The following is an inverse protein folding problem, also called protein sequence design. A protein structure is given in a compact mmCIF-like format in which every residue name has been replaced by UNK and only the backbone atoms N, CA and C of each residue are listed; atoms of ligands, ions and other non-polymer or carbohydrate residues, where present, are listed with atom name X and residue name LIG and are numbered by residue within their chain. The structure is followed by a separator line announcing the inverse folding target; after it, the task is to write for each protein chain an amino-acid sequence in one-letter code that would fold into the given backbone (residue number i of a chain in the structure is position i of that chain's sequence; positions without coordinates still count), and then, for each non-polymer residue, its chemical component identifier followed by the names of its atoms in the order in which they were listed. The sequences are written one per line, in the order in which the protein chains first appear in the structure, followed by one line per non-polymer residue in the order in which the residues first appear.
data_IF_326954388934
#
_entry.id   IF_326954388934
#
_cell.length_a   1.000
_cell.length_b   1.000
_cell.length_c   1.000
_cell.angle_alpha   90.00
_cell.angle_beta   90.00
_cell.angle_gamma   90.00
#
_symmetry.space_group_name_H-M   'P 1'
#
loop_
_entity.id
_entity.type
_entity.pdbx_description
1 polymer ?
#
# COMPACT_ATOMS: atom_id res chain seq x y z
N UNK A 1 6.68 -15.27 -2.03
CA UNK A 1 6.14 -14.29 -1.25
C UNK A 1 6.79 -13.10 -1.14
N UNK A 2 6.75 -11.63 -1.73
CA UNK A 2 7.80 -10.20 -1.83
C UNK A 2 6.63 -9.54 -0.92
N UNK A 3 6.21 -10.00 0.64
CA UNK A 3 6.09 -8.90 1.29
C UNK A 3 6.57 -7.37 0.69
N UNK A 4 6.07 -6.20 0.72
CA UNK A 4 6.56 -5.38 0.65
C UNK A 4 7.39 -4.96 2.02
N UNK A 5 8.73 -4.56 1.73
CA UNK A 5 9.80 -4.48 3.23
C UNK A 5 9.10 -3.61 4.12
N UNK A 6 9.04 -4.63 5.23
CA UNK A 6 8.78 -4.80 6.61
C UNK A 6 9.77 -3.29 7.01
N UNK A 7 9.66 -2.60 8.15
CA UNK A 7 10.78 -1.17 8.57
C UNK A 7 11.70 -1.13 7.80
N UNK A 8 12.19 -0.33 7.97
CA UNK A 8 13.49 0.52 7.43
C UNK A 8 14.88 -0.56 7.98
N UNK A 9 14.95 -1.61 7.34
CA UNK A 9 16.29 -2.96 8.22
C UNK A 9 17.41 -2.40 7.58
N UNK A 10 17.98 -1.35 9.00
CA UNK A 10 19.33 -0.95 8.93
C UNK A 10 20.10 -2.61 8.98
N UNK A 11 21.25 -2.34 8.07
CA UNK A 11 22.14 -3.20 7.91
C UNK A 11 21.73 -4.82 7.62
N UNK A 12 21.59 -5.42 6.45
CA UNK A 12 22.05 -6.32 5.71
C UNK A 12 21.73 -7.28 4.05
N UNK A 13 21.69 -5.60 3.48
CA UNK A 13 21.40 -6.00 2.54
C UNK A 13 21.54 -5.59 0.87
N UNK A 14 23.06 -5.24 0.56
CA UNK A 14 24.04 -4.70 -0.10
C UNK A 14 23.46 -4.92 -1.40
N UNK A 15 22.39 -6.00 -2.00
CA UNK A 15 22.08 -5.53 -3.61
C UNK A 15 20.59 -5.23 -3.79
N UNK A 16 19.79 -4.44 -2.71
CA UNK A 16 18.43 -4.06 -3.41
C UNK A 16 18.69 -2.96 -4.25
N UNK A 17 18.27 -2.83 -5.70
CA UNK A 17 18.04 -1.45 -6.25
C UNK A 17 17.72 -0.23 -5.59
N UNK A 18 16.85 -0.48 -4.97
CA UNK A 18 16.41 0.44 -3.81
C UNK A 18 17.15 0.43 -2.57
N UNK A 19 17.96 0.16 -1.96
CA UNK A 19 18.43 0.50 -0.89
C UNK A 19 19.32 2.02 -0.95
N UNK A 20 20.33 2.28 0.05
CA UNK A 20 20.49 3.92 0.91
C UNK A 20 21.27 4.32 -0.52
N UNK A 21 21.74 4.01 -1.79
CA UNK A 21 22.63 4.39 -2.51
C UNK A 21 22.17 5.57 -2.65
N UNK A 22 20.89 6.49 -2.86
CA UNK A 22 20.56 7.41 -3.09
C UNK A 22 20.33 8.08 -1.77
N UNK A 23 20.57 7.81 -0.84
CA UNK A 23 19.71 8.83 0.47
C UNK A 23 21.75 9.08 0.64
N UNK A 24 21.74 11.00 0.33
CA UNK A 24 23.27 11.62 0.90
C UNK A 24 22.68 12.12 2.30
N UNK A 25 22.94 11.97 3.22
CA UNK A 25 22.59 12.96 4.59
C UNK A 25 22.94 11.85 6.06
N UNK A 26 23.61 12.40 7.19
CA UNK A 26 23.77 11.99 8.28
C UNK A 26 21.82 11.87 9.02
N UNK A 27 21.78 10.57 9.56
CA UNK A 27 19.91 10.15 9.32
C UNK A 27 20.16 10.08 11.09
N UNK A 28 20.30 11.76 11.63
CA UNK A 28 20.18 11.51 12.98
C UNK A 28 18.95 11.41 13.13
N UNK A 29 18.26 12.38 12.75
CA UNK A 29 16.73 12.44 12.76
C UNK A 29 16.01 13.29 11.33
N UNK A 30 16.14 12.70 10.11
CA UNK A 30 15.82 13.29 9.20
C UNK A 30 15.01 12.06 8.41
N UNK A 31 13.63 11.84 7.92
CA UNK A 31 13.29 11.35 6.81
C UNK A 31 14.23 11.57 5.48
N UNK A 32 15.00 11.11 5.10
CA UNK A 32 15.71 11.02 3.97
C UNK A 32 14.51 10.92 2.38
N UNK A 33 14.62 12.46 1.87
CA UNK A 33 13.91 11.90 0.59
C UNK A 33 14.89 11.51 -0.22
N UNK A 34 14.38 10.38 -0.55
CA UNK A 34 14.98 9.42 -2.01
C UNK A 34 15.43 10.78 -3.11
N UNK A 35 16.60 11.09 -3.31
CA UNK A 35 17.22 11.88 -4.70
C UNK A 35 17.16 11.23 -5.66
N UNK A 36 16.13 10.70 -6.54
CA UNK A 36 16.85 10.44 -8.11
C UNK A 36 18.13 11.38 -8.78
N UNK A 37 18.97 10.21 -9.52
CA UNK A 37 19.42 10.86 -10.53
C UNK A 37 18.27 10.94 -11.80
N UNK A 38 19.26 11.84 -12.86
CA UNK A 38 18.03 11.68 -13.83
C UNK A 38 17.90 10.49 -14.21
N UNK A 39 18.64 9.99 -14.49
CA UNK A 39 18.85 7.93 -14.78
C UNK A 39 17.73 7.22 -14.59
N UNK A 40 17.86 7.72 -12.92
CA UNK A 40 16.94 6.50 -11.91
C UNK A 40 15.56 7.73 -12.43
N UNK A 41 14.74 8.65 -12.09
CA UNK A 41 14.00 9.28 -12.71
C UNK A 41 12.86 8.43 -14.70
N UNK A 42 14.10 8.26 -15.18
CA UNK A 42 13.52 7.75 -16.54
C UNK A 42 13.31 6.62 -16.89
N UNK A 43 14.12 5.62 -15.63
CA UNK A 43 13.82 4.40 -15.64
C UNK A 43 12.67 4.16 -14.57
N UNK A 44 12.03 5.07 -13.74
CA UNK A 44 10.88 5.03 -13.27
C UNK A 44 9.79 5.59 -14.73
N UNK A 45 9.52 6.71 -14.91
CA UNK A 45 9.40 7.07 -16.27
C UNK A 45 8.49 5.72 -17.05
N UNK A 46 9.99 5.06 -17.54
CA UNK A 46 9.49 4.37 -18.19
C UNK A 46 8.99 2.83 -17.69
N UNK A 47 9.30 2.68 -16.51
CA UNK A 47 8.50 1.63 -15.52
C UNK A 47 6.90 2.40 -15.50
N UNK A 48 6.66 3.08 -15.07
CA UNK A 48 5.03 3.88 -14.79
C UNK A 48 4.28 3.73 -16.19
N UNK A 49 5.43 3.65 -17.51
CA UNK A 49 4.29 3.43 -18.61
C UNK A 49 3.89 1.87 -19.02
N UNK A 50 4.80 0.94 -18.19
CA UNK A 50 3.93 -0.45 -18.04
C UNK A 50 3.40 -0.75 -17.06
N UNK A 51 3.15 -0.18 -16.13
CA UNK A 51 2.04 -0.58 -15.01
C UNK A 51 0.31 -0.42 -16.22
N UNK A 52 -0.15 -1.73 -16.35
CA UNK A 52 -0.76 -1.53 -16.49
C UNK A 52 -2.12 -1.93 -15.64
N UNK A 53 -2.44 -0.77 -15.45
CA UNK A 53 -3.85 -0.42 -14.15
C UNK A 53 -5.09 -0.49 -15.00
N UNK A 54 -5.54 -1.30 -15.60
CA UNK A 54 -6.28 -1.99 -15.86
C UNK A 54 -7.21 -3.41 -14.58
N UNK A 55 -7.69 -2.45 -14.17
CA UNK A 55 -8.92 -3.29 -12.89
C UNK A 55 -7.55 -3.26 -11.91
N UNK A 56 -6.33 -2.55 -11.79
CA UNK A 56 -5.42 -2.07 -10.28
C UNK A 56 -5.91 -0.88 -10.25
N UNK A 57 -5.71 -0.66 -8.49
CA UNK A 57 -5.80 0.52 -7.32
C UNK A 57 -4.75 0.84 -7.29
N UNK A 58 -4.28 2.04 -6.73
CA UNK A 58 -3.53 1.78 -5.41
C UNK A 58 -4.18 2.12 -4.18
N UNK A 59 -3.49 2.18 -3.20
CA UNK A 59 -3.75 2.02 -1.48
C UNK A 59 -4.65 3.39 -1.40
N UNK A 60 -4.43 4.32 -1.80
CA UNK A 60 -4.93 5.86 -1.25
C UNK A 60 -6.65 5.58 -2.46
N UNK A 61 -6.67 5.48 -3.05
CA UNK A 61 -7.48 5.21 -4.12
C UNK A 61 -8.67 4.40 -2.79
N UNK A 62 -7.97 3.10 -2.64
CA UNK A 62 -8.50 1.86 -1.64
C UNK A 62 -9.23 2.78 -0.41
N UNK A 63 -9.03 3.60 0.18
CA UNK A 63 -9.30 4.50 1.13
C UNK A 63 -10.27 5.23 0.84
N UNK A 64 -9.70 5.91 -0.33
CA UNK A 64 -10.79 6.63 -0.74
C UNK A 64 -12.36 6.21 -1.14
N UNK A 65 -12.63 4.74 -1.61
CA UNK A 65 -13.95 3.49 -1.40
C UNK A 65 -14.03 3.04 -0.56
N UNK A 66 -13.05 3.29 0.36
CA UNK A 66 -13.87 3.12 2.08
C UNK A 66 -14.19 4.76 2.86
N UNK A 67 -13.81 5.28 2.36
CA UNK A 67 -14.55 6.74 2.79
C UNK A 67 -15.70 6.95 1.89
N UNK A 68 -15.48 6.96 1.26
CA UNK A 68 -16.93 7.01 0.10
C UNK A 68 -18.07 6.04 0.29
N UNK A 69 -18.20 5.04 1.55
CA UNK A 69 -19.01 4.02 1.73
C UNK A 69 -20.12 4.96 2.62
N UNK A 70 -21.35 4.97 2.50
CA UNK A 70 -22.38 5.26 2.93
C UNK A 70 -22.39 5.24 4.90
N UNK A 71 -22.13 4.19 5.22
CA UNK A 71 -21.78 3.24 6.93
C UNK A 71 -20.45 3.45 6.93
N UNK A 72 -19.52 4.09 6.25
CA UNK A 72 -18.06 4.63 6.77
C UNK A 72 -18.14 4.77 8.22
N UNK A 73 -19.11 5.56 9.05
CA UNK A 73 -18.97 6.19 9.98
C UNK A 73 -19.34 5.21 11.29
N UNK A 74 -19.94 3.82 10.82
CA UNK A 74 -19.83 2.57 11.16
C UNK A 74 -19.24 2.11 11.72
N UNK A 75 -17.73 1.95 11.08
CA UNK A 75 -17.01 1.49 11.58
C UNK A 75 -15.72 1.62 12.56
N UNK A 76 -15.68 0.60 12.97
CA UNK A 76 -14.51 0.95 14.49
C UNK A 76 -12.96 0.67 14.08
N UNK A 77 -12.34 1.28 15.10
CA UNK A 77 -10.42 0.35 14.77
C UNK A 77 -10.64 -0.68 14.41
N UNK A 78 -11.26 -1.55 14.72
CA UNK A 78 -11.15 -2.75 14.65
C UNK A 78 -11.41 -3.72 13.07
N UNK A 79 -12.65 -2.97 12.63
CA UNK A 79 -12.71 -3.03 11.43
C UNK A 79 -11.85 -2.58 10.81
N UNK A 80 -11.39 -1.37 10.66
CA UNK A 80 -10.12 -0.48 9.88
C UNK A 80 -8.82 -2.19 9.79
N UNK A 81 -8.38 -1.73 11.22
CA UNK A 81 -7.42 -3.54 11.00
C UNK A 81 -7.79 -4.34 10.38
N UNK A 82 -8.98 -5.30 10.44
CA UNK A 82 -9.23 -6.22 9.70
C UNK A 82 -9.20 -6.03 8.28
N UNK A 83 -9.51 -4.48 7.88
CA UNK A 83 -9.59 -4.56 6.52
C UNK A 83 -8.14 -5.11 6.13
N UNK A 84 -7.42 -3.86 6.63
CA UNK A 84 -5.71 -3.62 6.61
C UNK A 84 -5.29 -5.10 6.25
N UNK A 85 -5.09 -5.79 7.80
CA UNK A 85 -4.82 -7.21 7.24
C UNK A 85 -5.19 -7.81 6.13
N UNK A 86 -6.48 -7.96 5.73
CA UNK A 86 -6.91 -8.73 4.66
C UNK A 86 -6.45 -8.01 3.02
N UNK A 87 -6.46 -6.69 3.44
CA UNK A 87 -5.86 -6.53 2.05
C UNK A 87 -4.21 -6.17 1.62
N UNK A 88 -3.57 -6.32 3.09
CA UNK A 88 -2.25 -6.16 2.83
C UNK A 88 -1.31 -8.02 2.38
N UNK A 89 -2.36 -8.70 2.32
CA UNK A 89 -2.00 -10.18 1.74
C UNK A 89 -1.93 -9.76 0.14
N UNK A 90 -2.92 -8.67 -0.84
CA UNK A 90 -3.61 -8.47 -1.83
C UNK A 90 -2.48 -7.51 -2.49
N UNK A 91 -1.60 -6.65 -1.82
CA UNK A 91 -1.03 -5.97 -2.49
C UNK A 91 0.35 -6.10 -3.26
N UNK A 92 0.28 -6.19 -4.16
CA UNK A 92 1.23 -6.12 -5.34
C UNK A 92 2.31 -5.13 -5.85
N UNK A 93 3.64 -5.03 -4.87
CA UNK A 93 4.66 -4.09 -5.06
C UNK A 93 5.56 -4.18 -6.08
N UNK A 94 5.39 -2.65 -6.98
CA UNK A 94 6.29 -2.31 -8.24
C UNK A 94 7.46 -1.49 -8.23
N UNK A 95 8.47 -1.70 -6.78
CA UNK A 95 9.64 -1.07 -7.29
C UNK A 95 9.26 0.44 -6.69
N UNK A 96 8.14 1.32 -7.29
CA UNK A 96 8.29 2.48 -7.03
C UNK A 96 6.52 2.94 -7.03
N UNK A 97 6.34 1.47 -6.48
CA UNK A 97 4.39 1.99 -5.87
C UNK A 97 3.96 0.44 -5.49
N UNK A 98 2.66 0.39 -5.27
CA UNK A 98 1.84 -0.85 -4.68
C UNK A 98 0.72 -0.65 -5.73
N UNK A 99 -0.05 -1.51 -5.83
CA UNK A 99 -1.29 -1.45 -6.29
C UNK A 99 -1.92 -2.92 -5.50
N UNK A 100 -3.64 -2.93 -5.76
CA UNK A 100 -4.49 -4.35 -5.40
C UNK A 100 -5.35 -4.14 -6.60
N UNK A 101 -5.71 -5.39 -6.17
CA UNK A 101 -7.12 -5.60 -7.43
C UNK A 101 -8.36 -4.65 -7.19
N UNK A 102 -9.28 -3.62 -8.24
CA UNK A 102 -9.75 -3.31 -7.71
C UNK A 102 -11.23 -4.13 -7.04
N UNK A 103 -11.59 -5.09 -7.65
CA UNK A 103 -12.66 -5.95 -6.79
C UNK A 103 -12.50 -6.73 -5.89
N UNK A 104 -11.00 -6.73 -5.17
CA UNK A 104 -10.52 -7.59 -3.72
C UNK A 104 -10.40 -6.36 -2.87
N UNK A 105 -10.38 -5.13 -2.94
CA UNK A 105 -10.79 -4.06 -2.65
C UNK A 105 -12.36 -3.70 -2.21
N UNK A 106 -13.37 -4.01 -3.09
CA UNK A 106 -14.45 -3.68 -3.15
C UNK A 106 -15.27 -5.03 -2.38
N UNK A 107 -14.27 -6.23 -2.55
CA UNK A 107 -15.29 -7.59 -1.55
C UNK A 107 -14.73 -7.56 -0.06
N UNK A 108 -13.48 -6.94 -0.06
CA UNK A 108 -12.90 -6.95 1.45
C UNK A 108 -13.67 -5.64 2.53
N UNK A 109 -13.99 -4.39 1.40
CA UNK A 109 -14.88 -3.20 2.09
C UNK A 109 -16.59 -3.98 2.06
N UNK A 110 -17.39 -4.36 1.16
CA UNK A 110 -18.12 -4.65 1.67
C UNK A 110 -18.48 -5.90 2.90
N UNK A 111 -17.56 -6.85 2.50
CA UNK A 111 -17.38 -7.48 3.78
C UNK A 111 -17.41 -7.28 5.31
N UNK A 112 -17.11 -6.04 5.35
CA UNK A 112 -16.97 -5.25 6.62
C UNK A 112 -18.21 -5.05 7.20
N UNK A 113 -19.31 -4.66 5.78
CA UNK A 113 -20.73 -4.11 6.46
C UNK A 113 -22.01 -5.41 5.92
N UNK A 114 -21.48 -6.29 5.62
CA UNK A 114 -21.89 -7.14 5.51
C UNK A 114 -22.52 -8.39 6.80
N UNK A 115 -21.17 -8.50 8.02
CA UNK A 115 -20.66 -9.24 9.38
C UNK A 115 -21.81 -8.32 10.18
N UNK A 116 -22.44 -7.19 9.90
CA UNK A 116 -23.15 -6.57 11.11
C UNK A 116 -24.21 -7.10 11.43
N UNK A 117 -25.59 -8.06 10.44
CA UNK A 117 -26.78 -8.56 11.25
C UNK A 117 -26.41 -9.70 12.04
N UNK A 118 -25.56 -10.14 12.51
CA UNK A 118 -25.51 -11.60 13.64
C UNK A 118 -24.98 -11.06 14.63
N UNK A 119 -24.51 -10.06 15.16
CA UNK A 119 -24.28 -8.99 16.56
C UNK A 119 -25.41 -8.38 17.54
N UNK A 120 -26.40 -8.54 17.28
CA UNK A 120 -27.20 -7.36 17.88
C UNK A 120 -28.30 -8.69 18.05
N UNK A 121 -28.14 -9.71 19.20
CA UNK A 121 -29.74 -10.11 19.56
C UNK A 121 -28.59 -11.01 20.92
N UNK A 122 -28.81 -10.71 21.97
CA UNK A 122 -27.73 -11.26 23.40
C UNK A 122 -28.14 -10.18 24.47
#
# INVERSE_FOLDING_TARGET
MASCPPEPVPESRPNLPFGHAHVQGDTTWGHGTWQPTKADLSTLLDLSKKLDLDGEITPVMAWGMLLAHPRVQELGVQDIQKLADDLTQKVRCYGFGAVMEEFEVRDAVDGLFTLQPMMMVG
#
